data_IF_618383964071
#
_entry.id   IF_618383964071
#
_cell.length_a   1.000
_cell.length_b   1.000
_cell.length_c   1.000
_cell.angle_alpha   90.00
_cell.angle_beta   90.00
_cell.angle_gamma   90.00
#
_symmetry.space_group_name_H-M   'P 1'
#
loop_
_entity.id
_entity.type
_entity.pdbx_description
1 polymer ?
#
# COMPACT_ATOMS: atom_id res chain seq x y z
N UNK A 1 -10.74 33.10 -27.62
CA UNK A 1 -12.19 32.78 -26.40
C UNK A 1 -11.11 33.08 -25.07
N UNK A 2 -11.55 34.59 -24.52
CA UNK A 2 -11.00 34.87 -23.24
C UNK A 2 -10.92 34.28 -21.67
N UNK A 3 -10.52 33.62 -21.44
CA UNK A 3 -10.80 32.54 -20.39
C UNK A 3 -9.85 33.66 -19.56
N UNK A 4 -11.13 33.62 -18.66
CA UNK A 4 -11.29 34.63 -16.87
C UNK A 4 -9.75 34.08 -16.17
N UNK A 5 -9.18 34.80 -16.19
CA UNK A 5 -7.73 34.10 -15.03
C UNK A 5 -8.30 33.12 -13.64
N UNK A 6 -9.35 32.76 -13.31
CA UNK A 6 -9.68 32.15 -12.51
C UNK A 6 -10.14 30.90 -12.47
N UNK A 7 -10.74 30.65 -13.71
CA UNK A 7 -11.51 29.25 -13.53
C UNK A 7 -9.83 28.02 -14.09
N UNK A 8 -10.76 27.30 -12.99
CA UNK A 8 -10.19 25.95 -13.04
C UNK A 8 -10.32 25.55 -14.89
N UNK A 9 -9.47 24.82 -15.36
CA UNK A 9 -9.19 23.53 -16.45
C UNK A 9 -8.80 22.52 -16.06
N UNK A 10 -9.21 21.04 -16.51
CA UNK A 10 -8.85 19.78 -16.08
C UNK A 10 -8.32 19.46 -17.33
N UNK A 11 -7.15 19.20 -18.08
CA UNK A 11 -6.68 18.57 -19.10
C UNK A 11 -5.90 17.19 -19.34
N UNK A 12 -5.80 17.05 -20.14
CA UNK A 12 -5.28 15.20 -20.10
C UNK A 12 -4.28 15.14 -20.23
N UNK A 13 -3.26 14.24 -19.85
CA UNK A 13 -1.70 14.48 -20.14
C UNK A 13 -1.54 13.76 -21.47
N UNK A 14 -0.58 14.62 -22.57
CA UNK A 14 -0.64 13.95 -23.67
C UNK A 14 0.50 13.95 -24.23
N UNK A 15 1.63 14.53 -23.99
CA UNK A 15 3.34 14.53 -24.01
C UNK A 15 4.20 14.16 -22.93
N UNK A 16 5.35 14.37 -23.41
CA UNK A 16 6.39 14.10 -22.50
C UNK A 16 6.58 15.10 -21.17
N UNK A 17 6.19 16.54 -21.54
CA UNK A 17 6.20 17.64 -20.69
C UNK A 17 4.97 17.80 -19.54
N UNK A 18 4.16 17.37 -20.09
CA UNK A 18 3.10 17.15 -19.33
C UNK A 18 3.16 16.24 -18.04
N UNK A 19 3.32 14.83 -19.02
CA UNK A 19 3.84 14.06 -18.12
C UNK A 19 4.64 14.24 -16.44
N UNK A 20 5.50 14.66 -17.12
CA UNK A 20 6.93 15.50 -16.19
C UNK A 20 6.35 16.30 -15.43
N UNK A 21 5.46 16.97 -15.83
CA UNK A 21 4.61 17.78 -14.73
C UNK A 21 3.62 17.07 -13.97
N UNK A 22 3.19 16.22 -14.44
CA UNK A 22 2.05 15.29 -13.06
C UNK A 22 2.74 14.67 -12.45
N UNK A 23 3.71 14.06 -12.73
CA UNK A 23 4.80 13.11 -11.81
C UNK A 23 5.52 13.93 -10.84
N UNK A 24 5.99 14.82 -11.23
CA UNK A 24 6.66 15.83 -10.44
C UNK A 24 5.47 16.86 -9.35
N UNK A 25 4.67 16.81 -9.53
CA UNK A 25 3.37 17.99 -8.70
C UNK A 25 3.42 17.35 -7.49
N UNK A 26 3.28 16.17 -7.09
CA UNK A 26 3.64 16.11 -4.99
C UNK A 26 4.71 17.09 -4.65
N UNK A 27 5.78 17.06 -5.37
CA UNK A 27 6.78 18.10 -4.87
C UNK A 27 6.64 19.63 -4.30
N UNK A 28 5.60 20.31 -4.93
CA UNK A 28 4.96 21.55 -4.94
C UNK A 28 4.20 21.41 -3.89
N UNK A 29 3.09 20.00 -3.66
CA UNK A 29 1.86 19.77 -2.39
C UNK A 29 2.60 20.03 -1.30
N UNK A 30 3.43 19.20 -0.87
CA UNK A 30 4.60 18.71 0.01
C UNK A 30 5.98 19.55 0.33
N UNK A 31 5.99 20.10 0.23
CA UNK A 31 6.90 21.03 0.28
C UNK A 31 7.29 21.67 1.60
N UNK A 32 8.21 21.46 2.01
CA UNK A 32 8.09 21.33 3.46
C UNK A 32 7.71 20.55 4.39
N UNK A 33 6.97 19.53 4.13
CA UNK A 33 6.13 18.68 5.12
C UNK A 33 7.64 17.75 5.19
N UNK A 34 8.40 17.60 6.57
CA UNK A 34 9.27 16.57 6.84
C UNK A 34 8.70 15.47 6.82
N UNK A 35 7.39 15.46 7.03
CA UNK A 35 7.03 13.34 7.20
C UNK A 35 6.81 12.66 5.82
N UNK A 36 6.56 13.61 4.74
CA UNK A 36 6.68 13.09 3.15
C UNK A 36 7.55 12.33 2.87
N UNK A 37 7.45 11.05 2.05
CA UNK A 37 7.95 10.19 1.52
C UNK A 37 7.91 10.41 0.21
N UNK A 38 9.02 11.26 -0.43
CA UNK A 38 8.72 11.34 -1.74
C UNK A 38 9.19 9.85 -2.70
N UNK A 39 7.77 9.40 -3.83
CA UNK A 39 7.97 8.47 -4.24
C UNK A 39 9.58 8.44 -5.45
N UNK A 40 10.01 7.65 -5.66
CA UNK A 40 10.58 6.93 -6.76
C UNK A 40 10.65 7.38 -8.19
N UNK A 41 10.76 8.63 -8.51
CA UNK A 41 10.05 9.04 -9.82
C UNK A 41 10.84 7.89 -10.97
N UNK A 42 11.60 7.36 -10.63
CA UNK A 42 12.18 6.35 -12.16
C UNK A 42 10.65 5.03 -12.20
N UNK A 43 10.60 4.71 -11.01
CA UNK A 43 9.66 3.58 -10.81
C UNK A 43 7.87 4.23 -11.19
N UNK A 44 7.97 5.49 -11.02
CA UNK A 44 6.55 6.37 -11.08
C UNK A 44 6.16 6.30 -12.71
N UNK A 45 7.53 6.62 -13.52
CA UNK A 45 7.78 6.96 -14.63
C UNK A 45 6.99 5.16 -15.44
N UNK A 46 7.85 4.17 -14.77
CA UNK A 46 7.64 3.08 -15.55
C UNK A 46 6.14 2.43 -15.07
N UNK A 47 5.48 3.07 -14.01
CA UNK A 47 3.90 2.17 -13.36
C UNK A 47 3.52 3.26 -14.02
N UNK A 48 2.99 4.74 -14.75
CA UNK A 48 2.27 5.08 -15.97
C UNK A 48 2.41 4.99 -16.81
N UNK A 49 3.94 4.07 -17.46
CA UNK A 49 3.75 4.28 -18.97
C UNK A 49 2.92 3.08 -19.42
N UNK A 50 2.47 3.35 -20.48
CA UNK A 50 1.22 2.22 -21.12
C UNK A 50 2.41 0.97 -21.90
N UNK A 51 3.49 1.35 -21.95
CA UNK A 51 4.00 -0.62 -22.35
C UNK A 51 4.65 -0.39 -21.39
N UNK A 52 5.43 -0.46 -20.51
CA UNK A 52 6.20 -1.09 -19.11
C UNK A 52 5.07 -1.05 -17.62
N UNK A 53 4.14 -0.45 -17.70
CA UNK A 53 3.37 -0.33 -16.56
C UNK A 53 2.22 -1.89 -16.34
N UNK A 54 2.34 -2.48 -15.23
CA UNK A 54 1.51 -3.96 -15.26
C UNK A 54 -0.06 -3.53 -15.24
N UNK A 55 -0.22 -2.68 -14.84
CA UNK A 55 -1.39 -2.23 -14.74
C UNK A 55 -2.61 -2.31 -16.15
N UNK A 56 -1.78 -1.82 -17.12
CA UNK A 56 -1.74 -2.06 -18.60
C UNK A 56 -2.49 -3.06 -19.68
N UNK A 57 -1.80 -4.11 -18.66
CA UNK A 57 -1.90 -5.54 -19.47
C UNK A 57 -3.68 -5.71 -18.65
N UNK A 58 -3.64 -5.50 -18.05
CA UNK A 58 -5.58 -5.45 -17.50
C UNK A 58 -6.39 -4.78 -17.41
N UNK A 59 -6.17 -3.18 -17.56
CA UNK A 59 -7.23 -2.10 -17.39
C UNK A 59 -6.42 -1.00 -18.48
N UNK A 60 -7.22 -0.06 -18.02
CA UNK A 60 -6.92 1.61 -18.69
C UNK A 60 -6.76 2.76 -17.68
N UNK A 61 -6.04 3.46 -18.17
CA UNK A 61 -6.07 4.93 -17.26
C UNK A 61 -5.72 5.89 -18.38
N UNK A 62 -6.28 7.22 -17.93
CA UNK A 62 -5.86 8.72 -18.20
C UNK A 62 -5.61 8.83 -17.17
N UNK A 63 -4.23 9.92 -17.22
CA UNK A 63 -3.76 11.01 -16.10
C UNK A 63 -4.25 12.26 -16.53
N UNK A 64 -4.51 12.97 -15.98
CA UNK A 64 -5.33 14.97 -16.19
C UNK A 64 -4.36 15.73 -15.19
N UNK A 65 -4.20 16.75 -15.69
CA UNK A 65 -3.97 18.29 -14.87
C UNK A 65 -4.57 19.39 -14.78
N UNK A 66 -5.44 19.34 -13.56
CA UNK A 66 -5.62 20.96 -12.89
C UNK A 66 -4.93 21.99 -13.29
N UNK A 67 -5.52 22.84 -14.36
CA UNK A 67 -4.72 24.10 -14.38
C UNK A 67 -5.59 25.59 -13.96
N UNK A 68 -4.88 26.48 -13.43
CA UNK A 68 -5.29 27.71 -13.18
C UNK A 68 -4.44 28.86 -13.36
N UNK A 69 -4.63 29.88 -13.49
CA UNK A 69 -4.00 30.92 -14.59
C UNK A 69 -2.51 30.49 -15.06
N UNK A 70 -2.60 29.07 -15.46
CA UNK A 70 -1.52 28.61 -16.23
C UNK A 70 -0.51 27.80 -15.57
N UNK A 71 -0.83 27.50 -14.55
CA UNK A 71 0.34 27.22 -13.73
C UNK A 71 -1.14 25.36 -13.33
N UNK A 72 -0.02 24.54 -13.04
CA UNK A 72 -0.57 23.14 -12.28
C UNK A 72 -1.48 23.62 -11.02
N UNK A 73 -2.38 22.93 -10.69
CA UNK A 73 -3.01 23.02 -9.12
C UNK A 73 -3.31 22.26 -8.61
N UNK A 74 -3.36 20.91 -9.78
CA UNK A 74 -4.18 19.65 -9.00
C UNK A 74 -3.22 18.68 -10.08
N UNK A 75 -3.44 17.33 -9.92
CA UNK A 75 -3.89 16.19 -10.84
C UNK A 75 -4.81 14.83 -10.17
N UNK A 76 -4.77 14.07 -11.24
CA UNK A 76 -5.99 12.73 -11.11
C UNK A 76 -5.73 11.95 -12.31
N UNK A 77 -5.81 10.34 -11.82
CA UNK A 77 -5.70 9.68 -12.65
C UNK A 77 -7.48 8.92 -12.31
N UNK A 78 -7.63 8.45 -13.82
CA UNK A 78 -8.81 7.84 -13.44
C UNK A 78 -8.99 6.57 -14.65
N UNK A 79 -8.83 5.61 -14.21
CA UNK A 79 -8.71 3.69 -14.51
C UNK A 79 -9.46 3.21 -14.58
N UNK A 80 -9.72 1.89 -15.37
CA UNK A 80 -10.40 0.96 -15.13
C UNK A 80 -9.61 -0.39 -15.50
N UNK A 81 -9.76 -1.26 -14.16
CA UNK A 81 -9.09 -2.23 -14.08
C UNK A 81 -10.14 -3.40 -14.64
N UNK A 82 -10.56 -3.74 -15.70
CA UNK A 82 -11.25 -4.35 -16.40
C UNK A 82 -11.47 -5.52 -15.68
N UNK A 83 -10.27 -6.11 -15.83
CA UNK A 83 -9.91 -8.00 -15.20
C UNK A 83 -10.98 -7.87 -13.89
N UNK A 84 -10.46 -7.00 -12.61
CA UNK A 84 -11.37 -6.60 -11.82
C UNK A 84 -12.96 -6.63 -12.14
N UNK A 85 -13.33 -5.66 -12.43
CA UNK A 85 -14.90 -5.36 -12.83
C UNK A 85 -15.22 -6.61 -13.61
N UNK A 86 -14.94 -7.08 -14.34
CA UNK A 86 -15.30 -8.73 -14.77
C UNK A 86 -15.70 -9.46 -13.90
N UNK A 87 -14.52 -9.89 -13.65
CA UNK A 87 -14.50 -10.59 -12.03
C UNK A 87 -15.52 -10.63 -11.20
N UNK A 88 -15.85 -9.05 -10.66
CA UNK A 88 -16.52 -8.68 -9.64
C UNK A 88 -18.25 -8.75 -10.13
N UNK A 89 -18.31 -8.76 -11.70
CA UNK A 89 -19.06 -8.03 -11.98
C UNK A 89 -19.42 -6.78 -11.90
N UNK A 90 -18.69 -5.30 -11.43
CA UNK A 90 -18.56 -4.24 -10.88
C UNK A 90 -19.02 -3.57 -12.34
N UNK A 91 -18.81 -2.31 -12.40
CA UNK A 91 -18.55 -1.12 -13.09
C UNK A 91 -18.04 -0.10 -12.08
N UNK A 92 -17.09 0.14 -11.66
CA UNK A 92 -16.09 0.63 -11.07
C UNK A 92 -15.03 1.24 -11.87
N UNK A 93 -14.66 2.47 -12.08
CA UNK A 93 -13.99 3.31 -11.41
C UNK A 93 -13.08 4.02 -10.27
N UNK A 94 -11.93 3.09 -10.82
CA UNK A 94 -10.94 3.64 -9.69
C UNK A 94 -10.39 4.99 -10.27
N UNK A 95 -9.93 5.65 -9.28
CA UNK A 95 -8.85 7.18 -9.69
C UNK A 95 -7.94 7.02 -8.11
N UNK A 96 -7.23 7.66 -9.00
CA UNK A 96 -5.76 7.94 -8.07
C UNK A 96 -4.68 8.97 -8.28
N UNK A 97 -3.74 8.98 -8.07
CA UNK A 97 -2.46 10.19 -8.48
C UNK A 97 -3.56 11.62 -7.90
N UNK A 98 -4.06 11.89 -7.22
CA UNK A 98 -4.86 12.46 -6.73
C UNK A 98 -4.17 13.55 -5.93
N UNK A 99 -3.61 14.42 -6.32
CA UNK A 99 -3.00 15.72 -5.66
C UNK A 99 -3.72 17.24 -6.30
N UNK A 100 -3.68 17.89 -4.81
CA UNK A 100 -4.67 19.25 -5.22
C UNK A 100 -4.23 19.82 -4.18
N UNK A 101 -3.75 21.18 -4.66
CA UNK A 101 -3.76 22.23 -3.83
C UNK A 101 -5.01 22.87 -2.72
N UNK A 102 -4.79 23.34 -1.93
CA UNK A 102 -5.86 23.95 -0.68
C UNK A 102 -7.04 24.40 -1.75
N UNK A 103 -7.18 23.63 -2.34
CA UNK A 103 -8.81 24.63 -3.17
C UNK A 103 -10.03 24.04 -3.56
N UNK A 104 -11.03 23.88 -2.64
CA UNK A 104 -12.31 22.99 -2.93
C UNK A 104 -12.77 22.85 -4.54
N UNK A 105 -12.72 23.65 -5.21
CA UNK A 105 -12.90 23.81 -6.55
C UNK A 105 -12.07 23.32 -6.88
N UNK A 106 -11.06 23.26 -7.24
CA UNK A 106 -10.40 22.26 -7.86
C UNK A 106 -10.28 21.09 -7.69
N UNK A 107 -10.48 20.81 -6.50
CA UNK A 107 -10.74 19.48 -6.38
C UNK A 107 -11.42 18.48 -6.88
N UNK A 108 -12.86 19.70 -6.75
CA UNK A 108 -14.11 19.34 -7.08
C UNK A 108 -14.15 19.15 -9.04
N UNK A 109 -13.45 19.99 -9.44
CA UNK A 109 -13.00 20.08 -11.17
C UNK A 109 -12.06 18.64 -11.27
N UNK A 110 -11.53 18.26 -10.40
CA UNK A 110 -10.70 16.55 -10.77
C UNK A 110 -11.74 15.72 -10.59
N UNK A 111 -12.53 15.79 -9.20
CA UNK A 111 -13.27 14.32 -9.49
C UNK A 111 -14.55 14.49 -10.95
N UNK A 112 -14.98 15.64 -10.79
CA UNK A 112 -15.84 15.68 -12.27
C UNK A 112 -15.14 15.04 -13.76
N UNK A 113 -13.64 15.88 -13.51
CA UNK A 113 -13.32 15.01 -14.89
C UNK A 113 -12.75 13.40 -14.77
N UNK A 114 -13.09 13.14 -13.58
CA UNK A 114 -12.74 11.49 -13.32
C UNK A 114 -14.47 10.62 -13.54
N UNK A 115 -15.31 11.52 -13.25
CA UNK A 115 -16.66 11.34 -13.48
C UNK A 115 -16.82 10.83 -15.02
N UNK A 116 -16.37 11.92 -16.07
CA UNK A 116 -16.69 12.64 -17.26
C UNK A 116 -15.93 11.11 -17.58
N UNK A 117 -14.74 11.12 -17.51
CA UNK A 117 -13.92 9.74 -17.92
C UNK A 117 -14.19 8.05 -17.89
N UNK A 118 -15.36 7.73 -16.21
CA UNK A 118 -15.98 7.18 -16.50
C UNK A 118 -17.16 6.83 -16.94
N UNK A 119 -17.96 7.53 -16.69
CA UNK A 119 -19.22 8.30 -17.86
C UNK A 119 -18.84 7.69 -19.33
N UNK A 120 -18.15 8.57 -19.56
CA UNK A 120 -17.87 7.72 -21.40
C UNK A 120 -17.46 6.17 -21.53
N UNK A 121 -17.48 5.81 -20.62
CA UNK A 121 -16.72 4.01 -20.22
C UNK A 121 -18.16 3.01 -19.98
N UNK A 122 -19.43 3.95 -19.54
CA UNK A 122 -20.15 3.45 -18.72
C UNK A 122 -20.02 2.91 -17.18
N UNK A 123 -18.99 3.22 -16.99
CA UNK A 123 -18.93 3.03 -15.38
C UNK A 123 -19.46 3.57 -14.23
N UNK A 124 -20.24 3.22 -13.77
CA UNK A 124 -21.01 3.89 -12.36
C UNK A 124 -20.43 4.23 -10.97
N UNK A 125 -19.58 3.68 -10.93
CA UNK A 125 -19.12 4.49 -9.16
C UNK A 125 -17.67 4.72 -9.44
N UNK A 126 -17.55 6.00 -8.53
CA UNK A 126 -15.84 6.27 -8.25
C UNK A 126 -14.89 5.26 -7.11
N UNK A 127 -14.48 4.68 -7.12
CA UNK A 127 -13.56 4.31 -6.11
C UNK A 127 -12.39 4.84 -5.63
N UNK A 128 -11.59 4.98 -4.51
CA UNK A 128 -10.15 5.24 -4.47
C UNK A 128 -10.00 6.55 -3.00
N UNK A 129 -8.78 6.93 -3.16
CA UNK A 129 -7.62 7.02 -4.44
C UNK A 129 -7.25 5.53 -4.16
N UNK A 130 -6.28 5.55 -5.32
CA UNK A 130 -5.86 4.18 -5.41
C UNK A 130 -4.79 4.96 -6.60
N UNK A 131 -2.90 4.63 -6.48
CA UNK A 131 -2.17 5.05 -7.90
C UNK A 131 -2.27 3.55 -9.06
N UNK A 132 -3.21 3.08 -9.40
CA UNK A 132 -3.27 2.15 -10.82
C UNK A 132 -2.52 0.68 -9.86
N UNK A 133 -2.62 0.97 -8.11
CA UNK A 133 -2.53 -0.64 -7.95
C UNK A 133 -3.15 -0.07 -6.40
N UNK A 134 -3.98 -1.34 -5.85
CA UNK A 134 -4.52 -1.14 -4.49
C UNK A 134 -3.67 -1.31 -3.03
N UNK A 135 -2.09 -1.50 -3.40
CA UNK A 135 -1.30 -1.53 -2.31
C UNK A 135 -0.38 -0.05 -2.53
N UNK A 136 -0.75 0.45 -3.36
CA UNK A 136 0.05 1.45 -3.22
C UNK A 136 -0.55 2.78 -2.97
N UNK A 137 -0.23 3.28 -1.89
CA UNK A 137 -0.53 5.05 -1.51
C UNK A 137 -2.06 4.43 -1.26
N UNK A 138 -2.58 3.78 -0.12
CA UNK A 138 -3.74 3.05 -0.60
C UNK A 138 -4.54 4.21 0.39
N UNK A 139 -5.49 5.12 -0.08
CA UNK A 139 -6.48 5.67 0.48
C UNK A 139 -6.36 7.15 0.97
N UNK A 140 -7.08 7.70 1.83
CA UNK A 140 -6.83 9.05 2.52
C UNK A 140 -6.37 8.88 4.10
N UNK A 141 -4.75 9.54 4.13
CA UNK A 141 -4.74 9.30 5.46
C UNK A 141 -5.38 10.37 6.53
N UNK A 142 -6.57 9.79 7.43
CA UNK A 142 -7.51 10.25 8.34
C UNK A 142 -6.85 10.33 9.58
N UNK A 143 -5.87 9.37 10.08
CA UNK A 143 -5.79 9.71 11.69
C UNK A 143 -3.78 9.33 11.55
N UNK A 144 -3.06 10.02 12.56
CA UNK A 144 -1.40 9.41 12.69
C UNK A 144 -0.60 10.08 11.61
N UNK A 145 -1.00 11.47 11.71
CA UNK A 145 0.39 12.84 10.79
C UNK A 145 1.49 12.72 11.80
N UNK A 146 1.75 12.07 12.61
CA UNK A 146 3.05 12.30 13.29
C UNK A 146 4.10 12.19 13.14
N UNK A 147 4.14 10.79 12.22
CA UNK A 147 5.41 10.24 11.42
C UNK A 147 5.34 10.05 10.22
N UNK A 148 6.25 9.88 9.43
CA UNK A 148 6.25 9.47 8.24
C UNK A 148 5.49 7.92 7.67
N UNK A 149 4.95 7.30 6.70
CA UNK A 149 4.53 6.65 6.50
C UNK A 149 5.48 5.47 6.55
N UNK A 150 5.13 4.09 6.36
CA UNK A 150 5.96 2.92 6.37
C UNK A 150 5.86 2.83 4.66
N UNK A 151 6.57 1.61 3.90
CA UNK A 151 6.46 1.32 2.89
C UNK A 151 4.93 0.90 2.04
N UNK A 152 4.80 1.00 1.17
CA UNK A 152 3.71 0.80 0.97
C UNK A 152 2.32 1.64 1.02
N UNK A 153 2.16 2.47 2.43
CA UNK A 153 1.64 3.73 3.21
C UNK A 153 1.82 4.53 2.53
N UNK A 154 1.21 5.54 2.03
CA UNK A 154 0.90 6.98 1.84
C UNK A 154 0.90 8.09 2.57
N UNK A 155 0.78 9.58 2.37
CA UNK A 155 0.57 10.50 3.30
C UNK A 155 0.22 11.70 2.45
N UNK A 156 -0.75 11.93 2.83
CA UNK A 156 -1.49 13.23 2.74
C UNK A 156 -2.11 13.96 3.12
N UNK A 157 -2.35 15.52 2.65
CA UNK A 157 -2.30 16.71 3.67
C UNK A 157 -3.82 16.58 4.38
N UNK A 158 -3.72 16.82 5.46
CA UNK A 158 -4.98 16.84 6.20
C UNK A 158 -6.36 17.67 5.57
N UNK A 159 -6.40 18.47 5.06
CA UNK A 159 -7.34 18.90 3.96
C UNK A 159 -8.06 18.27 2.95
N UNK A 160 -7.47 17.01 2.79
CA UNK A 160 -7.79 16.09 1.82
C UNK A 160 -8.96 15.29 2.08
N UNK A 161 -9.24 15.03 3.32
CA UNK A 161 -10.48 14.54 4.12
C UNK A 161 -11.59 15.59 3.43
N UNK A 162 -11.60 16.56 3.69
CA UNK A 162 -12.51 17.89 3.85
C UNK A 162 -13.11 17.78 2.27
N UNK A 163 -12.13 17.63 0.95
CA UNK A 163 -12.22 17.61 -0.05
C UNK A 163 -13.27 16.22 -0.60
N UNK A 164 -13.08 14.99 -0.19
CA UNK A 164 -14.09 14.09 -0.62
C UNK A 164 -15.28 14.10 0.22
N UNK A 165 -15.35 14.91 1.38
CA UNK A 165 -16.78 14.73 2.47
C UNK A 165 -17.35 15.49 1.58
N UNK A 166 -17.00 17.00 1.78
CA UNK A 166 -17.13 18.20 1.12
C UNK A 166 -17.60 18.05 -0.16
N UNK A 167 -17.27 16.94 -1.20
CA UNK A 167 -17.81 16.71 -2.57
C UNK A 167 -18.47 15.50 -2.32
N UNK A 168 -19.24 15.25 -1.17
CA UNK A 168 -20.68 14.04 -1.36
C UNK A 168 -19.60 12.66 -1.52
N UNK A 169 -18.92 12.41 -1.33
CA UNK A 169 -18.07 11.09 -1.49
C UNK A 169 -18.07 10.70 0.38
N UNK A 170 -18.59 9.50 0.05
CA UNK A 170 -18.92 8.43 1.53
C UNK A 170 -17.63 7.18 1.34
N UNK A 171 -17.84 6.97 2.81
CA UNK A 171 -16.19 5.79 2.92
C UNK A 171 -17.07 4.13 1.90
N UNK A 172 -16.24 3.67 1.67
CA UNK A 172 -16.26 2.86 0.41
C UNK A 172 -16.58 1.74 0.87
N UNK A 173 -15.82 1.71 2.13
CA UNK A 173 -15.53 0.28 3.04
C UNK A 173 -15.23 0.36 4.44
N UNK A 174 -14.44 -0.48 5.27
CA UNK A 174 -14.33 -0.27 6.73
C UNK A 174 -12.63 0.66 6.08
N UNK A 175 -12.29 1.53 7.40
CA UNK A 175 -10.98 2.14 7.05
C UNK A 175 -9.73 0.91 7.12
N UNK A 176 -8.88 1.32 6.37
CA UNK A 176 -7.58 0.23 6.76
C UNK A 176 -6.74 1.21 8.03
N UNK A 177 -6.41 -0.10 8.86
CA UNK A 177 -5.82 0.66 10.31
C UNK A 177 -4.54 -0.03 9.99
N UNK A 178 -2.69 0.57 10.44
CA UNK A 178 -1.49 0.47 10.93
C UNK A 178 -1.67 0.47 12.23
N UNK A 179 -1.23 -1.05 12.54
CA UNK A 179 -0.98 -0.75 13.82
C UNK A 179 1.28 -0.93 14.50
N UNK A 180 1.52 -0.50 15.28
CA UNK A 180 2.64 -0.58 16.18
C UNK A 180 2.96 -1.36 17.02
N UNK A 181 3.92 -2.31 16.82
CA UNK A 181 4.24 -3.40 18.13
C UNK A 181 5.95 -2.88 18.75
N UNK A 182 6.01 -2.42 19.72
CA UNK A 182 7.47 -2.07 19.99
C UNK A 182 7.75 -3.78 20.21
N UNK A 183 9.21 -3.97 19.89
CA UNK A 183 10.27 -5.03 19.96
C UNK A 183 11.05 -5.10 21.31
N UNK A 184 10.68 -4.31 22.09
CA UNK A 184 10.83 -4.14 23.54
C UNK A 184 10.71 -5.70 24.24
N UNK A 185 11.87 -5.61 24.99
CA UNK A 185 11.64 -7.34 25.87
C UNK A 185 11.14 -6.81 26.93
N UNK A 186 10.77 -6.31 27.29
CA UNK A 186 9.86 -5.61 28.50
C UNK A 186 8.47 -5.85 28.30
N UNK A 187 7.81 -5.86 27.10
CA UNK A 187 6.50 -6.01 26.93
C UNK A 187 5.95 -7.42 27.24
N UNK A 188 5.28 -7.32 28.36
CA UNK A 188 4.34 -8.42 29.00
C UNK A 188 3.79 -9.17 28.02
N UNK A 189 3.48 -8.99 27.02
CA UNK A 189 2.84 -9.40 25.72
C UNK A 189 3.54 -9.75 25.04
N UNK A 190 4.83 -9.74 24.97
CA UNK A 190 5.64 -10.50 23.83
C UNK A 190 6.52 -11.76 24.69
N UNK A 191 6.87 -11.30 26.19
CA UNK A 191 7.10 -12.65 27.35
C UNK A 191 5.73 -13.28 27.32
N UNK A 192 4.55 -13.31 27.26
CA UNK A 192 3.50 -14.41 27.27
C UNK A 192 3.57 -15.14 25.86
N UNK A 193 3.88 -14.22 25.37
CA UNK A 193 4.16 -14.94 23.71
C UNK A 193 5.46 -15.52 23.50
N UNK A 194 6.41 -15.26 24.17
CA UNK A 194 7.29 -16.32 24.13
C UNK A 194 7.82 -17.40 25.12
N UNK A 195 6.93 -17.43 26.36
CA UNK A 195 6.54 -18.28 27.36
C UNK A 195 5.95 -19.53 26.50
N UNK A 196 4.36 -19.28 25.58
CA UNK A 196 3.44 -19.86 24.83
C UNK A 196 4.45 -20.51 23.74
N UNK A 197 5.53 -20.06 23.00
CA UNK A 197 5.83 -20.61 21.74
C UNK A 197 6.64 -21.51 22.39
N UNK A 198 7.22 -21.21 23.47
CA UNK A 198 8.87 -22.20 23.96
C UNK A 198 7.93 -23.25 24.55
N UNK A 199 6.75 -23.17 24.62
CA UNK A 199 6.18 -24.52 25.24
C UNK A 199 5.51 -25.35 24.02
N UNK A 200 5.33 -24.50 22.61
CA UNK A 200 5.11 -25.40 21.35
C UNK A 200 6.37 -26.06 20.50
N UNK A 201 7.59 -24.89 20.61
CA UNK A 201 8.41 -25.22 20.18
C UNK A 201 9.79 -26.53 20.84
N UNK A 202 9.41 -26.87 22.10
CA UNK A 202 9.53 -27.96 22.99
C UNK A 202 8.98 -29.27 22.52
N UNK A 203 7.78 -29.16 21.82
CA UNK A 203 6.63 -30.58 21.34
C UNK A 203 7.45 -30.78 19.80
N UNK A 204 8.32 -30.20 19.21
CA UNK A 204 8.94 -30.04 18.09
C UNK A 204 8.47 -30.65 16.89
N UNK A 205 6.50 -30.13 16.46
CA UNK A 205 5.69 -30.74 15.80
C UNK A 205 6.03 -29.56 14.41
N UNK A 206 6.38 -28.52 14.98
CA UNK A 206 6.55 -27.51 13.98
C UNK A 206 7.80 -27.08 13.77
N UNK A 207 8.29 -26.59 12.79
CA UNK A 207 9.41 -26.30 12.59
C UNK A 207 9.32 -24.85 11.99
N UNK A 208 10.12 -23.92 12.36
CA UNK A 208 10.25 -23.00 11.05
C UNK A 208 11.50 -22.84 9.86
N UNK A 209 11.39 -22.02 8.97
CA UNK A 209 12.49 -22.42 7.67
C UNK A 209 12.20 -21.07 7.35
N UNK A 210 13.58 -20.27 6.75
CA UNK A 210 13.39 -19.00 5.59
C UNK A 210 13.47 -20.08 4.40
N UNK A 211 13.32 -19.11 3.47
CA UNK A 211 13.23 -19.56 1.73
C UNK A 211 14.49 -19.92 1.42
N UNK A 212 14.58 -20.87 0.66
CA UNK A 212 15.47 -20.83 -0.64
C UNK A 212 15.56 -20.16 -1.81
N UNK A 213 16.46 -19.27 -1.41
CA UNK A 213 16.22 -18.00 -2.67
C UNK A 213 16.69 -19.17 -4.19
N UNK A 214 17.53 -19.66 -4.14
CA UNK A 214 18.05 -20.79 -5.17
C UNK A 214 16.97 -21.35 -5.29
N UNK A 215 15.90 -21.94 -5.63
CA UNK A 215 14.35 -22.04 -5.74
C UNK A 215 13.83 -21.17 -5.49
N UNK A 216 13.62 -19.96 -6.37
CA UNK A 216 12.89 -19.03 -6.43
C UNK A 216 11.31 -19.12 -6.67
N UNK A 217 11.60 -19.63 -7.33
CA UNK A 217 9.97 -20.09 -8.19
C UNK A 217 9.14 -21.58 -7.72
N UNK A 218 10.07 -22.45 -7.13
CA UNK A 218 9.25 -22.77 -5.94
C UNK A 218 8.67 -22.24 -4.82
N UNK A 219 9.45 -21.39 -4.35
CA UNK A 219 9.17 -20.77 -3.09
C UNK A 219 7.85 -19.59 -3.20
N UNK A 220 7.73 -19.10 -4.78
CA UNK A 220 6.67 -18.73 -4.90
C UNK A 220 5.95 -19.33 -5.41
N UNK A 221 5.96 -20.83 -5.65
CA UNK A 221 4.68 -21.34 -5.64
C UNK A 221 4.15 -21.71 -4.07
N UNK A 222 4.79 -22.07 -3.26
CA UNK A 222 4.58 -22.18 -1.71
C UNK A 222 3.73 -21.03 -1.58
N UNK A 223 4.28 -19.96 -1.75
CA UNK A 223 4.07 -18.54 -1.54
C UNK A 223 2.02 -18.18 -1.87
N UNK A 224 1.86 -19.04 -3.34
CA UNK A 224 0.87 -18.36 -4.03
C UNK A 224 -0.22 -19.63 -3.53
N UNK A 225 -0.02 -21.01 -3.19
CA UNK A 225 -0.51 -21.75 -2.83
C UNK A 225 -1.24 -21.54 -1.46
N UNK A 226 -0.26 -21.15 -0.28
CA UNK A 226 -0.77 -20.79 0.91
C UNK A 226 -1.67 -19.10 0.85
N UNK A 227 -1.59 -18.45 -0.25
CA UNK A 227 -2.32 -16.77 -0.17
C UNK A 227 -3.71 -17.53 -0.74
N UNK A 228 -3.71 -18.68 -1.72
CA UNK A 228 -5.15 -18.66 -2.06
C UNK A 228 -5.61 -19.63 -1.31
N UNK A 229 -5.07 -20.35 -0.33
CA UNK A 229 -5.91 -21.14 0.59
C UNK A 229 -6.29 -20.49 1.83
N UNK A 230 -5.05 -19.69 2.40
CA UNK A 230 -5.58 -19.00 3.78
C UNK A 230 -6.73 -17.90 3.55
N UNK A 231 -6.58 -17.28 2.19
CA UNK A 231 -7.82 -16.20 1.87
C UNK A 231 -9.02 -16.17 1.13
N UNK A 232 -9.09 -17.89 0.89
CA UNK A 232 -10.37 -18.56 0.28
C UNK A 232 -11.40 -18.30 1.22
N UNK A 233 -11.55 -17.94 2.13
CA UNK A 233 -12.54 -17.47 3.10
C UNK A 233 -13.17 -16.36 2.76
N UNK A 234 -12.17 -15.51 2.03
CA UNK A 234 -12.65 -13.68 2.16
C UNK A 234 -14.18 -13.94 1.06
N UNK A 235 -15.25 -12.93 1.13
CA UNK A 235 -16.20 -12.75 0.33
C UNK A 235 -15.23 -12.26 -1.04
N UNK A 236 -14.27 -11.50 -0.82
CA UNK A 236 -14.12 -11.18 -2.59
C UNK A 236 -12.70 -11.36 -3.01
N UNK A 237 -12.40 -12.94 -2.45
CA UNK A 237 -10.96 -13.55 -2.54
C UNK A 237 -11.42 -14.31 -4.01
N UNK A 238 -9.88 -14.02 -4.67
CA UNK A 238 -9.69 -14.56 -6.32
C UNK A 238 -8.52 -15.28 -6.42
N UNK A 239 -7.93 -16.75 -6.85
CA UNK A 239 -7.18 -16.98 -6.87
C UNK A 239 -6.11 -16.11 -8.02
N UNK A 240 -4.70 -16.19 -7.11
CA UNK A 240 -3.41 -15.36 -7.18
C UNK A 240 -3.04 -16.61 -8.07
N UNK A 241 -2.70 -16.03 -9.98
CA UNK A 241 -1.85 -16.56 -10.78
C UNK A 241 -0.57 -16.84 -10.06
N UNK A 242 0.14 -17.81 -10.33
CA UNK A 242 1.58 -18.05 -9.91
C UNK A 242 2.75 -16.61 -10.55
N UNK A 243 2.71 -16.55 -11.73
CA UNK A 243 3.04 -15.17 -12.30
C UNK A 243 2.37 -13.83 -11.97
N UNK A 244 1.48 -13.20 -11.54
CA UNK A 244 1.00 -12.36 -10.30
C UNK A 244 1.48 -12.44 -8.80
N UNK A 245 2.32 -13.45 -8.04
CA UNK A 245 2.48 -13.36 -7.30
C UNK A 245 3.96 -13.45 -6.93
N UNK A 246 4.71 -13.52 -8.55
CA UNK A 246 6.00 -13.92 -8.84
C UNK A 246 6.22 -12.48 -8.73
N UNK A 247 5.76 -11.42 -9.72
CA UNK A 247 5.36 -10.43 -9.84
C UNK A 247 5.35 -9.17 -8.60
N UNK A 248 4.35 -9.53 -7.81
CA UNK A 248 4.46 -9.02 -6.72
C UNK A 248 5.75 -9.02 -5.90
N UNK A 249 6.38 -10.06 -5.62
CA UNK A 249 7.09 -10.78 -4.57
C UNK A 249 8.56 -10.24 -5.07
N UNK A 250 8.92 -10.04 -6.69
CA UNK A 250 9.97 -9.60 -7.34
C UNK A 250 10.83 -8.31 -6.71
N UNK A 251 9.98 -7.29 -6.67
CA UNK A 251 10.55 -5.87 -5.89
C UNK A 251 11.25 -6.27 -4.83
N UNK A 252 11.09 -6.91 -3.89
CA UNK A 252 11.72 -7.17 -2.81
C UNK A 252 12.27 -8.38 -2.40
N UNK A 253 12.99 -9.28 -3.87
CA UNK A 253 13.73 -10.04 -3.66
C UNK A 253 15.14 -9.75 -3.55
N UNK A 254 15.47 -8.64 -3.69
CA UNK A 254 16.78 -7.94 -3.96
C UNK A 254 17.04 -6.85 -2.74
N UNK A 255 15.95 -6.73 -1.55
CA UNK A 255 15.80 -6.18 -0.57
C UNK A 255 15.51 -6.88 0.34
N UNK A 256 14.82 -7.84 0.46
CA UNK A 256 14.08 -8.72 1.48
C UNK A 256 15.37 -9.35 2.43
N UNK A 257 15.64 -9.54 3.43
CA UNK A 257 16.76 -10.31 4.18
C UNK A 257 16.13 -11.46 4.24
N UNK A 258 16.32 -12.57 3.53
CA UNK A 258 15.81 -14.18 3.60
C UNK A 258 15.61 -14.41 5.38
N UNK A 259 16.50 -14.00 6.22
CA UNK A 259 16.23 -14.79 7.63
C UNK A 259 15.18 -14.05 8.04
N UNK A 260 14.55 -12.83 7.62
CA UNK A 260 13.25 -12.59 8.16
C UNK A 260 11.91 -12.43 7.36
N UNK A 261 12.40 -13.89 6.38
CA UNK A 261 11.03 -14.48 5.61
C UNK A 261 10.77 -15.99 6.17
N UNK A 262 9.63 -16.27 6.94
CA UNK A 262 9.60 -17.40 8.04
C UNK A 262 8.66 -17.87 7.21
N UNK A 263 8.67 -19.72 7.06
CA UNK A 263 7.37 -20.41 6.90
C UNK A 263 7.54 -21.42 7.92
N UNK A 264 6.09 -21.49 8.58
CA UNK A 264 5.93 -22.54 9.18
C UNK A 264 5.57 -24.11 8.84
N UNK A 265 6.40 -25.07 9.04
CA UNK A 265 5.87 -26.44 8.43
C UNK A 265 5.83 -27.24 9.62
N UNK A 266 4.50 -28.19 9.05
CA UNK A 266 3.86 -29.48 10.08
C UNK A 266 4.15 -31.01 9.14
N UNK A 267 4.79 -31.57 9.89
CA UNK A 267 5.27 -33.14 9.13
C UNK A 267 5.08 -32.55 7.60
N UNK A 268 6.24 -32.03 7.37
CA UNK A 268 6.93 -31.73 6.11
C UNK A 268 6.29 -30.77 5.39
N UNK A 269 5.03 -30.19 5.79
CA UNK A 269 4.30 -29.50 4.63
C UNK A 269 4.14 -27.78 5.53
N UNK A 270 4.51 -27.01 4.44
CA UNK A 270 4.48 -25.77 4.87
C UNK A 270 2.96 -25.33 5.31
N UNK A 271 2.87 -24.86 5.89
CA UNK A 271 0.73 -24.37 6.79
C UNK A 271 1.18 -23.34 7.10
N UNK A 272 2.02 -22.16 7.06
CA UNK A 272 2.28 -20.98 7.17
C UNK A 272 3.24 -19.80 6.69
N UNK A 273 3.05 -18.42 6.56
CA UNK A 273 3.60 -17.54 5.74
C UNK A 273 3.76 -16.47 6.49
N UNK A 274 5.16 -15.75 6.74
CA UNK A 274 5.36 -14.84 7.67
C UNK A 274 6.29 -13.41 7.51
N UNK A 275 6.43 -12.71 6.07
CA UNK A 275 7.44 -12.06 5.37
C UNK A 275 7.37 -10.72 6.51
N UNK A 276 8.72 -10.49 7.06
CA UNK A 276 9.23 -9.04 7.23
C UNK A 276 9.95 -8.26 6.39
N UNK A 277 9.88 -7.36 5.95
CA UNK A 277 10.56 -6.26 5.26
C UNK A 277 10.94 -4.71 5.97
N UNK A 278 12.19 -4.47 5.68
CA UNK A 278 12.93 -3.72 6.37
C UNK A 278 12.18 -1.77 5.78
N UNK A 279 11.49 -1.30 6.94
CA UNK A 279 10.86 0.10 5.58
C UNK A 279 11.82 0.77 5.19
N UNK A 280 11.52 0.54 4.15
CA UNK A 280 12.97 1.51 3.27
C UNK A 280 12.29 2.48 3.46
N UNK A 281 11.14 3.43 4.29
CA UNK A 281 10.52 4.66 3.65
C UNK A 281 12.08 5.56 4.97
N UNK A 282 12.23 4.84 5.84
CA UNK A 282 13.17 5.60 6.43
C UNK A 282 14.66 6.11 5.84
N UNK A 283 14.57 5.17 4.58
CA UNK A 283 15.86 5.75 3.56
C UNK A 283 15.22 6.98 2.89
N UNK A 284 14.11 6.37 2.16
CA UNK A 284 13.76 6.95 0.68
C UNK A 284 13.07 8.78 1.23
N UNK A 285 12.73 8.73 2.15
CA UNK A 285 12.57 9.95 2.85
C UNK A 285 14.00 11.06 2.55
N UNK A 286 15.14 10.66 2.41
CA UNK A 286 16.38 11.36 2.35
C UNK A 286 16.45 11.09 0.94
N UNK A 287 16.16 10.51 -0.02
CA UNK A 287 16.27 10.69 -1.37
C UNK A 287 16.09 11.60 -2.46
N UNK A 288 14.98 12.43 -2.03
CA UNK A 288 14.17 13.03 -2.96
C UNK A 288 13.44 12.37 -3.96
N UNK A 289 12.80 11.14 -3.70
CA UNK A 289 12.67 10.10 -5.11
C UNK A 289 13.51 10.02 -6.10
N UNK A 290 14.98 10.37 -6.08
CA UNK A 290 15.44 10.28 -6.94
C UNK A 290 15.86 11.26 -8.35
N UNK A 291 14.79 12.38 -7.58
CA UNK A 291 13.83 13.32 -9.28
C UNK A 291 15.34 13.92 -9.86
N UNK A 292 16.37 14.00 -9.13
CA UNK A 292 18.01 15.24 -9.80
C UNK A 292 19.04 14.53 -9.64
N UNK A 293 20.43 14.22 -10.90
CA UNK A 293 21.01 13.17 -10.87
C UNK A 293 22.19 13.31 -9.27
N UNK A 294 22.16 14.33 -9.12
CA UNK A 294 22.71 14.30 -7.15
C UNK A 294 22.15 13.72 -6.40
N UNK A 295 20.68 13.17 -6.85
CA UNK A 295 19.74 12.44 -5.80
C UNK A 295 20.80 11.06 -5.40
N UNK A 296 21.04 10.49 -6.49
CA UNK A 296 22.10 9.32 -6.71
C UNK A 296 23.14 9.46 -5.61
N UNK A 297 23.37 10.44 -5.86
CA UNK A 297 24.92 10.64 -4.86
C UNK A 297 24.98 10.54 -3.17
N UNK A 298 23.73 10.86 -3.01
CA UNK A 298 23.02 10.84 -1.30
C UNK A 298 22.38 9.46 -1.12
N UNK A 299 22.29 8.94 -2.54
CA UNK A 299 21.62 7.60 -1.88
C UNK A 299 22.42 6.87 -1.37
N UNK A 300 23.77 6.67 -1.99
CA UNK A 300 25.23 6.08 -1.48
C UNK A 300 25.25 6.32 0.03
N UNK A 301 24.93 7.67 0.40
CA UNK A 301 25.21 7.90 1.75
C UNK A 301 24.22 7.17 2.70
N UNK A 302 22.66 7.19 2.34
CA UNK A 302 21.40 6.98 3.04
C UNK A 302 21.23 5.45 2.98
N UNK A 303 21.80 4.86 1.61
CA UNK A 303 21.71 3.11 1.78
C UNK A 303 22.28 2.64 2.51
N UNK A 304 23.19 3.21 3.67
CA UNK A 304 24.26 2.48 4.65
C UNK A 304 22.82 2.88 5.81
N UNK A 305 21.90 3.71 5.89
CA UNK A 305 21.23 3.41 7.15
C UNK A 305 20.60 2.04 7.42
N UNK A 306 20.54 1.47 8.32
CA UNK A 306 19.46 1.07 8.80
C UNK A 306 18.45 0.81 9.76
N UNK A 307 17.13 0.71 9.01
CA UNK A 307 15.85 0.73 9.90
C UNK A 307 15.46 0.60 10.58
N UNK A 308 15.16 0.90 11.68
CA UNK A 308 14.26 1.09 12.96
C UNK A 308 12.98 -0.16 12.95
N UNK A 309 12.63 0.22 11.97
CA UNK A 309 11.41 -0.57 11.61
C UNK A 309 11.49 -1.52 10.34
N UNK A 310 11.11 -3.05 11.06
CA UNK A 310 10.57 -4.05 10.10
C UNK A 310 8.62 -3.84 9.79
N UNK A 311 8.82 -4.00 8.25
CA UNK A 311 7.15 -4.07 8.29
C UNK A 311 6.30 -5.32 7.96
N UNK A 312 5.71 -5.89 9.01
CA UNK A 312 4.91 -6.80 8.79
C UNK A 312 3.42 -6.77 7.29
N UNK A 313 3.93 -7.41 6.51
CA UNK A 313 2.67 -7.09 5.80
C UNK A 313 1.60 -8.45 5.30
N UNK A 314 1.64 -9.77 6.09
CA UNK A 314 0.90 -10.78 6.24
C UNK A 314 1.42 -11.79 6.93
N UNK A 315 0.59 -12.12 7.39
CA UNK A 315 0.55 -13.65 8.42
C UNK A 315 -0.56 -14.49 7.70
N UNK A 316 -0.02 -15.19 7.11
CA UNK A 316 -0.54 -16.43 6.24
C UNK A 316 -0.42 -17.97 7.31
N UNK A 317 -2.01 -18.28 7.59
CA UNK A 317 -1.48 -20.01 8.28
C UNK A 317 -2.95 -20.29 7.30
N UNK A 318 -2.63 -21.50 6.99
CA UNK A 318 -3.98 -22.68 6.34
C UNK A 318 -5.11 -22.66 7.33
N UNK A 319 -6.18 -22.29 7.11
CA UNK A 319 -7.09 -22.71 7.93
C UNK A 319 -7.27 -23.85 8.55
N UNK A 320 -6.88 -25.23 7.89
CA UNK A 320 -7.36 -26.81 8.80
C UNK A 320 -5.76 -26.39 9.71
N UNK A 321 -4.78 -25.56 10.04
CA UNK A 321 -3.82 -25.48 11.07
C UNK A 321 -4.24 -24.10 11.89
N UNK A 322 -5.60 -23.37 12.01
CA UNK A 322 -5.85 -22.16 13.08
C UNK A 322 -6.02 -23.04 14.13
N UNK A 323 -4.66 -22.24 15.47
CA UNK A 323 -5.18 -22.76 17.10
C UNK A 323 -3.78 -24.13 16.81
N UNK A 324 -3.46 -24.39 15.97
CA UNK A 324 -2.19 -25.51 16.16
C UNK A 324 -0.94 -24.99 17.34
N UNK A 325 -0.78 -23.19 16.80
CA UNK A 325 0.07 -22.54 17.50
C UNK A 325 1.40 -22.00 16.74
N UNK A 326 1.18 -22.40 15.56
CA UNK A 326 1.87 -22.13 14.33
C UNK A 326 2.43 -21.07 14.15
N UNK A 327 0.83 -19.53 14.05
CA UNK A 327 1.55 -18.55 14.09
C UNK A 327 2.02 -17.42 15.65
N UNK A 328 1.78 -18.61 16.42
CA UNK A 328 2.85 -18.25 17.77
C UNK A 328 3.88 -17.87 17.73
N UNK A 329 4.26 -19.01 16.80
CA UNK A 329 5.61 -19.65 16.75
C UNK A 329 6.44 -18.54 15.65
N UNK A 330 5.39 -18.62 14.56
CA UNK A 330 6.29 -17.52 13.48
C UNK A 330 6.51 -16.21 14.22
N UNK A 331 5.67 -15.55 15.03
CA UNK A 331 5.56 -14.62 15.67
C UNK A 331 6.43 -13.93 16.90
N UNK A 332 6.96 -15.07 17.52
CA UNK A 332 8.07 -15.49 18.61
C UNK A 332 9.27 -15.20 17.80
N UNK A 333 9.14 -16.38 16.80
CA UNK A 333 10.77 -15.92 15.64
C UNK A 333 11.49 -14.94 15.07
N UNK A 334 10.07 -14.22 14.66
CA UNK A 334 10.01 -12.69 13.88
C UNK A 334 10.92 -11.96 14.78
N UNK A 335 9.99 -11.72 16.21
CA UNK A 335 10.39 -10.81 17.12
C UNK A 335 11.83 -10.61 17.66
N UNK A 336 12.13 -12.19 18.18
CA UNK A 336 13.82 -12.67 18.20
C UNK A 336 14.58 -12.01 16.98
N UNK A 337 14.16 -12.34 15.77
CA UNK A 337 15.60 -11.93 14.79
C UNK A 337 15.62 -10.69 14.41
N UNK A 338 13.99 -10.46 14.35
CA UNK A 338 14.19 -8.63 14.13
C UNK A 338 15.03 -7.76 15.36
N UNK A 339 14.31 -8.24 16.61
CA UNK A 339 15.89 -7.26 17.54
C UNK A 339 16.99 -8.00 17.58
N UNK A 340 17.57 -9.53 16.99
CA UNK A 340 18.87 -9.31 16.85
C UNK A 340 19.58 -8.75 16.05
N UNK A 341 18.63 -8.33 14.73
CA UNK A 341 18.85 -7.38 13.56
C UNK A 341 18.57 -6.25 14.00
N UNK A 342 18.49 -5.20 15.26
CA UNK A 342 18.35 -4.00 15.51
C UNK A 342 17.27 -3.05 15.49
N UNK A 343 16.07 -4.14 14.96
CA UNK A 343 14.53 -3.30 14.58
C UNK A 343 14.10 -2.69 16.10
N UNK A 344 13.59 -2.12 16.20
CA UNK A 344 13.08 -1.14 17.62
C UNK A 344 11.69 -1.72 17.10
N UNK A 345 10.77 -2.07 16.69
CA UNK A 345 9.35 -1.71 16.33
C UNK A 345 9.13 -2.75 14.75
N UNK A 346 7.97 -2.97 15.41
CA UNK A 346 7.31 -3.44 13.93
C UNK A 346 5.98 -2.94 13.68
N UNK A 347 5.86 -2.48 12.40
CA UNK A 347 4.64 -2.38 11.62
C UNK A 347 3.64 -3.25 11.05
N UNK A 348 2.72 -3.56 11.35
CA UNK A 348 1.38 -4.07 10.92
C UNK A 348 0.74 -3.21 10.19
N UNK A 349 0.89 -2.86 9.07
CA UNK A 349 -0.14 -2.63 7.87
C UNK A 349 0.10 -3.18 6.81
N UNK A 350 -1.53 -3.08 6.03
CA UNK A 350 -2.86 -2.45 6.52
C UNK A 350 -4.28 -4.02 6.45
N UNK A 351 -4.78 -3.46 7.43
CA UNK A 351 -5.85 -4.36 7.40
C UNK A 351 -6.90 -3.93 7.75
N UNK A 352 -8.63 -3.97 7.25
CA UNK A 352 -9.27 -3.01 7.41
C UNK A 352 -9.71 -3.55 8.95
N UNK A 353 -10.43 -2.19 9.20
CA UNK A 353 -11.10 -2.42 10.23
C UNK A 353 -12.87 -3.27 10.79
N UNK A 354 -13.15 -3.88 9.56
CA UNK A 354 -13.88 -4.70 8.91
C UNK A 354 -13.54 -6.01 9.16
N UNK A 355 -12.10 -6.47 9.29
CA UNK A 355 -11.57 -7.67 9.39
C UNK A 355 -11.84 -8.59 10.59
N UNK A 356 -12.55 -9.53 11.39
CA UNK A 356 -12.67 -9.49 12.90
C UNK A 356 -11.60 -9.90 13.31
N UNK A 357 -11.05 -10.42 12.79
CA UNK A 357 -9.56 -11.62 13.53
C UNK A 357 -8.08 -10.48 13.85
N UNK A 358 -7.56 -9.77 12.62
CA UNK A 358 -6.44 -9.48 12.64
C UNK A 358 -6.76 -8.05 13.46
N UNK A 359 -7.14 -7.49 13.72
CA UNK A 359 -7.43 -6.01 14.80
C UNK A 359 -7.24 -6.88 16.48
N UNK A 360 -8.13 -7.69 16.88
CA UNK A 360 -8.34 -8.53 17.80
C UNK A 360 -6.90 -8.81 18.27
N UNK A 361 -6.15 -9.75 17.43
CA UNK A 361 -5.05 -10.63 17.49
C UNK A 361 -3.28 -9.41 17.71
N UNK A 362 -3.75 -8.32 17.26
CA UNK A 362 -3.08 -7.10 16.96
C UNK A 362 -2.97 -6.25 18.87
N UNK A 363 -4.23 -6.29 18.98
CA UNK A 363 -4.22 -5.43 20.33
C UNK A 363 -3.96 -6.76 21.50
N UNK A 364 -4.43 -8.00 21.22
CA UNK A 364 -3.95 -9.07 22.46
C UNK A 364 -2.16 -8.95 22.35
N UNK A 365 -1.69 -8.98 21.55
CA UNK A 365 0.28 -8.43 21.45
C UNK A 365 0.59 -7.30 21.62
N UNK A 366 -0.42 -6.44 22.66
CA UNK A 366 -0.37 -5.08 23.00
C UNK A 366 0.36 -3.78 21.74
N UNK A 367 -0.21 -4.30 20.81
CA UNK A 367 -0.03 -3.34 19.31
C UNK A 367 -1.14 -2.17 19.37
N UNK A 368 -0.37 -0.60 19.16
CA UNK A 368 -1.29 0.18 18.84
C UNK A 368 -1.72 0.50 17.71
N UNK A 369 -3.24 1.05 17.50
CA UNK A 369 -3.16 2.03 15.95
C UNK A 369 -1.97 3.12 16.24
N UNK A 370 -1.86 3.48 14.78
CA UNK A 370 -0.71 4.40 14.96
C UNK A 370 -1.15 5.34 13.55
N UNK A 371 -2.25 4.86 12.45
CA UNK A 371 -2.71 5.09 11.62
C UNK A 371 -3.73 4.63 11.02
N UNK A 372 -4.59 5.49 10.29
CA UNK A 372 -5.65 5.02 9.13
C UNK A 372 -6.21 5.81 8.11
N UNK A 373 -6.42 5.12 7.58
CA UNK A 373 -6.51 5.15 6.11
C UNK A 373 -7.92 5.13 5.56
N UNK A 374 -8.66 5.93 4.72
CA UNK A 374 -10.17 5.89 4.88
C UNK A 374 -9.71 5.78 2.95
N UNK A 375 -10.64 4.88 1.78
CA UNK A 375 -10.90 4.97 0.69
C UNK A 375 -12.71 5.23 0.76
N UNK A 376 -12.93 6.49 -0.31
CA UNK A 376 -13.91 7.24 -0.53
C UNK A 376 -14.52 6.41 -1.51
N UNK A 377 -15.64 6.42 -2.00
CA UNK A 377 -16.71 5.66 -3.44
C UNK A 377 -17.83 7.43 -3.70
N UNK A 378 -18.56 7.44 -4.96
CA UNK A 378 -19.21 8.30 -5.13
C UNK A 378 -19.97 7.48 -6.75
N UNK A 379 -21.46 7.61 -6.58
CA UNK A 379 -21.97 7.31 -7.73
C UNK A 379 -21.77 7.96 -8.81
N UNK A 380 -21.02 7.71 -9.88
CA UNK A 380 -20.52 8.77 -11.39
C UNK A 380 -21.56 10.04 -11.25
N UNK A 381 -23.14 9.58 -11.50
CA UNK A 381 -24.06 10.63 -11.66
C UNK A 381 -24.24 11.48 -10.71
N UNK A 382 -24.34 11.45 -9.61
CA UNK A 382 -24.05 12.25 -8.77
C UNK A 382 -23.18 12.95 -8.67
N UNK A 383 -21.69 12.92 -8.74
CA UNK A 383 -20.34 13.24 -9.26
C UNK A 383 -20.86 14.72 -10.50
N UNK A 384 -21.31 14.07 -11.44
CA UNK A 384 -21.65 14.77 -12.19
C UNK A 384 -22.97 15.86 -12.29
N UNK A 385 -23.54 15.50 -11.43
CA UNK A 385 -24.81 16.28 -11.17
C UNK A 385 -24.96 17.29 -9.77
N UNK A 386 -22.94 17.82 -9.09
CA UNK A 386 -22.68 18.54 -8.36
C UNK A 386 -22.14 19.31 -9.14
#
# INVERSE_FOLDING_TARGET
MSTTPDTVQVLPVRNAGERRIFLEFPWQIYRGDPLWVPPLLPDRRKVTDRRTGVFFQRGEADFFIAWKGGKPVGTICAAEDRAYNASMQKRECMFGFFECVNDPLTARALFRQAAEWAAGRGLLTLGGPFNLDYEDAYGVLVEGRDRPPVILCGHTPPYYQGFFEGSGFVPLRGDNIAYELSLDASSPALRRTAVMAGRIRRKGWISIRTPDLSKWMDEVGVVQDLMNRSMAHLPDFRPWEREAVAGLLEPFRKIADPELILFAEIDGKTVGWFPGVANMNEVLIHLNGLRRPWDMLRALRWMRLKPRCLSLKSVLILPEYWGSGAALLLIDEMAMRARSKGYSWVDLSLTSDDNPYTPELAERMGARIYKRYRVYGRKVQDVLAS
#
